data_IF_419679583882
#
_entry.id   IF_419679583882
#
_cell.length_a   1.000
_cell.length_b   1.000
_cell.length_c   1.000
_cell.angle_alpha   90.00
_cell.angle_beta   90.00
_cell.angle_gamma   90.00
#
_symmetry.space_group_name_H-M   'P 1'
#
loop_
_entity.id
_entity.type
_entity.pdbx_description
1 polymer ?
#
# COMPACT_ATOMS: atom_id res chain seq x y z
N UNK A 1 7.88 33.93 12.11
CA UNK A 1 9.32 33.31 13.58
C UNK A 1 9.37 32.23 13.09
N UNK A 2 8.83 30.97 12.61
CA UNK A 2 9.26 29.67 12.51
C UNK A 2 10.19 29.38 10.97
N UNK A 3 9.71 29.82 9.92
CA UNK A 3 10.21 29.92 8.75
C UNK A 3 11.54 30.45 8.55
N UNK A 4 12.24 31.79 9.44
CA UNK A 4 13.22 32.53 9.53
C UNK A 4 13.84 30.96 10.57
N UNK A 5 13.66 31.43 11.35
CA UNK A 5 14.53 30.10 12.10
C UNK A 5 14.95 28.66 11.42
N UNK A 6 13.94 28.23 10.73
CA UNK A 6 14.24 27.02 9.25
C UNK A 6 15.12 27.06 8.72
N UNK A 7 14.95 28.42 8.06
CA UNK A 7 16.06 28.92 6.82
C UNK A 7 18.04 29.09 7.99
N UNK A 8 17.96 29.55 8.90
CA UNK A 8 19.18 29.78 9.50
C UNK A 8 19.54 28.39 9.93
N UNK A 9 18.34 27.38 10.71
CA UNK A 9 19.22 26.16 10.85
C UNK A 9 19.39 25.49 9.45
N UNK A 10 18.57 25.34 8.49
CA UNK A 10 19.01 24.98 7.03
C UNK A 10 20.70 25.71 6.87
N UNK A 11 20.68 27.24 6.28
CA UNK A 11 21.93 27.22 6.12
C UNK A 11 23.01 26.96 7.22
N UNK A 12 22.99 26.98 8.82
CA UNK A 12 24.27 26.46 9.68
C UNK A 12 24.56 24.95 9.33
N UNK A 13 23.78 24.12 8.69
CA UNK A 13 23.91 22.35 8.41
C UNK A 13 24.89 22.68 7.60
N UNK A 14 25.76 21.31 8.31
CA UNK A 14 27.35 20.42 7.20
C UNK A 14 26.11 19.80 6.36
N UNK A 15 25.95 20.04 5.75
CA UNK A 15 25.29 19.23 4.13
C UNK A 15 26.35 18.31 3.64
N UNK A 16 27.59 18.04 3.40
CA UNK A 16 28.72 17.71 2.94
C UNK A 16 28.71 16.66 3.95
N UNK A 17 29.20 16.83 5.76
CA UNK A 17 29.10 15.72 6.65
C UNK A 17 27.94 15.06 6.74
N UNK A 18 26.58 15.46 6.09
CA UNK A 18 24.79 14.74 6.43
C UNK A 18 25.27 13.68 5.32
N UNK A 19 25.74 14.58 3.80
CA UNK A 19 25.58 13.55 2.88
C UNK A 19 26.54 12.13 2.80
N UNK A 20 27.91 12.56 3.75
CA UNK A 20 28.50 11.23 4.13
C UNK A 20 27.86 10.35 5.10
N UNK A 21 26.73 10.67 6.23
CA UNK A 21 26.36 10.18 6.73
C UNK A 21 25.12 8.89 6.22
N UNK A 22 24.74 9.73 4.93
CA UNK A 22 23.59 9.16 4.54
C UNK A 22 24.59 7.76 3.85
N UNK A 23 25.22 7.99 3.19
CA UNK A 23 26.34 7.49 2.20
C UNK A 23 26.68 6.06 3.54
N UNK A 24 27.53 6.31 4.17
CA UNK A 24 27.57 5.30 5.26
C UNK A 24 26.66 4.33 5.60
N UNK A 25 25.45 5.08 5.91
CA UNK A 25 24.20 4.18 6.27
C UNK A 25 23.84 3.15 4.97
N UNK A 26 24.02 3.78 3.91
CA UNK A 26 23.20 3.05 2.92
C UNK A 26 24.47 1.63 2.38
N UNK A 27 25.49 2.26 2.29
CA UNK A 27 27.24 1.22 2.42
C UNK A 27 26.14 0.15 3.41
N UNK A 28 26.15 0.19 4.91
CA UNK A 28 26.06 -0.31 6.00
C UNK A 28 25.05 -1.80 5.35
N UNK A 29 24.09 -0.55 4.78
CA UNK A 29 22.57 -1.69 4.13
C UNK A 29 23.12 -2.60 3.29
N UNK A 30 23.98 -2.39 2.05
CA UNK A 30 24.11 -2.80 1.14
C UNK A 30 25.50 -4.05 1.05
N UNK A 31 26.16 -3.98 2.01
CA UNK A 31 27.15 -5.25 2.45
C UNK A 31 26.15 -6.06 3.13
N UNK A 32 25.48 -5.54 3.88
CA UNK A 32 24.47 -7.19 4.10
C UNK A 32 23.78 -7.78 3.40
N UNK A 33 22.78 -6.76 2.60
CA UNK A 33 21.99 -7.46 1.51
C UNK A 33 22.63 -8.14 0.20
N UNK A 34 23.54 -8.00 -0.12
CA UNK A 34 24.78 -8.23 -1.24
C UNK A 34 25.26 -9.82 -0.75
N UNK A 35 24.93 -10.12 0.44
CA UNK A 35 25.20 -11.85 1.01
C UNK A 35 24.19 -12.48 0.30
N UNK A 36 22.88 -11.99 0.11
CA UNK A 36 21.99 -12.52 -0.40
C UNK A 36 22.09 -13.33 -2.15
N UNK A 37 22.11 -14.38 -2.23
CA UNK A 37 22.44 -14.90 -3.82
C UNK A 37 20.96 -14.00 -4.72
N UNK A 38 21.43 -13.54 -5.90
CA UNK A 38 20.61 -12.94 -6.54
C UNK A 38 19.82 -11.90 -6.70
N UNK A 39 20.53 -11.23 -5.48
CA UNK A 39 20.36 -9.57 -4.66
C UNK A 39 21.19 -8.78 -5.57
N UNK A 40 20.72 -7.61 -6.24
CA UNK A 40 21.67 -6.70 -6.29
C UNK A 40 20.97 -5.17 -6.09
N UNK A 41 21.97 -4.33 -6.13
CA UNK A 41 22.07 -3.17 -5.42
C UNK A 41 23.03 -1.82 -6.45
N UNK A 42 21.92 -0.90 -6.25
CA UNK A 42 22.20 0.85 -6.60
C UNK A 42 21.48 1.88 -6.14
N UNK A 43 23.15 2.58 -6.30
CA UNK A 43 22.69 4.05 -5.56
C UNK A 43 22.44 5.32 -6.51
N UNK A 44 21.43 5.12 -6.73
CA UNK A 44 20.01 6.35 -6.96
C UNK A 44 21.22 7.82 -6.60
N UNK A 45 21.36 8.76 -7.56
CA UNK A 45 21.65 10.75 -6.72
C UNK A 45 20.03 11.18 -7.38
N UNK A 46 19.69 11.98 -6.46
CA UNK A 46 18.81 13.23 -6.48
C UNK A 46 18.75 13.66 -7.66
N UNK A 47 17.91 13.57 -8.60
CA UNK A 47 17.92 14.30 -10.11
C UNK A 47 16.80 15.72 -9.85
N UNK A 48 15.72 15.59 -8.77
CA UNK A 48 14.59 16.98 -8.50
C UNK A 48 15.77 17.68 -7.44
N UNK A 49 14.25 19.03 -7.75
CA UNK A 49 14.25 19.89 -6.73
C UNK A 49 13.92 19.73 -5.10
N UNK A 50 13.64 18.48 -4.86
CA UNK A 50 12.21 18.31 -4.16
C UNK A 50 13.33 16.91 -2.55
N UNK A 51 13.76 16.49 -3.22
CA UNK A 51 14.96 15.34 -2.46
C UNK A 51 16.15 15.49 -3.22
N UNK A 52 16.99 15.81 -2.46
CA UNK A 52 18.34 16.08 -1.76
C UNK A 52 19.30 14.64 -1.40
N UNK A 53 18.70 13.14 -1.11
CA UNK A 53 18.89 12.56 -0.20
C UNK A 53 19.24 11.35 -1.69
N UNK A 54 20.84 10.77 -1.44
CA UNK A 54 20.63 9.49 -2.36
C UNK A 54 19.32 8.41 -1.95
N UNK A 55 19.20 7.37 -2.98
CA UNK A 55 18.14 6.28 -2.70
C UNK A 55 18.95 5.02 -2.54
N UNK A 56 18.74 3.86 -2.30
CA UNK A 56 19.57 2.92 -2.39
C UNK A 56 18.11 1.90 -2.76
N UNK A 57 18.62 1.80 -4.19
CA UNK A 57 17.83 0.71 -4.75
C UNK A 57 18.04 -0.70 -4.51
N UNK A 58 17.28 -1.86 -4.19
CA UNK A 58 17.63 -3.23 -3.70
C UNK A 58 16.94 -3.58 -4.66
N UNK A 59 17.45 -4.62 -5.85
CA UNK A 59 16.22 -5.25 -6.41
C UNK A 59 16.65 -6.71 -6.65
N UNK A 60 16.39 -7.90 -7.14
CA UNK A 60 15.48 -9.28 -7.38
C UNK A 60 14.91 -9.59 -8.42
N UNK A 61 15.50 -11.42 -8.63
CA UNK A 61 14.38 -11.91 -9.60
C UNK A 61 13.18 -12.23 -8.28
N UNK A 62 12.14 -12.04 -8.26
CA UNK A 62 10.77 -12.15 -7.89
C UNK A 62 10.50 -13.97 -8.12
N UNK A 63 10.87 -14.52 -9.19
CA UNK A 63 10.78 -15.89 -9.52
C UNK A 63 11.55 -16.73 -8.70
N UNK A 64 12.87 -16.27 -8.31
CA UNK A 64 13.77 -17.12 -7.67
C UNK A 64 13.76 -16.75 -5.62
N UNK A 65 13.63 -15.82 -5.66
CA UNK A 65 13.19 -15.18 -4.17
C UNK A 65 11.78 -15.75 -3.99
N UNK A 66 10.99 -15.69 -4.85
CA UNK A 66 9.68 -16.06 -4.68
C UNK A 66 8.81 -14.92 -3.64
N UNK A 67 8.93 -13.54 -3.83
CA UNK A 67 8.70 -12.54 -3.31
C UNK A 67 8.81 -11.30 -3.89
N UNK A 68 7.72 -10.14 -4.52
CA UNK A 68 7.94 -9.57 -5.08
C UNK A 68 8.42 -7.91 -4.07
N UNK A 69 8.33 -6.88 -4.77
CA UNK A 69 8.61 -5.95 -3.59
C UNK A 69 7.55 -5.48 -2.98
N UNK A 70 6.69 -5.54 -3.64
CA UNK A 70 5.16 -4.73 -2.82
C UNK A 70 5.40 -5.89 -1.67
N UNK A 71 5.42 -6.96 -1.94
CA UNK A 71 4.94 -8.08 -0.44
C UNK A 71 6.15 -7.50 0.44
N UNK A 72 7.24 -7.35 0.20
CA UNK A 72 8.03 -6.84 1.16
C UNK A 72 7.79 -5.72 1.26
N UNK A 73 7.20 -4.34 0.95
CA UNK A 73 7.14 -3.48 1.33
C UNK A 73 5.66 -3.46 2.55
N UNK A 74 4.82 -4.48 1.70
CA UNK A 74 3.49 -4.86 2.66
C UNK A 74 3.94 -5.85 3.97
N UNK A 75 4.80 -6.77 4.09
CA UNK A 75 5.76 -7.57 5.09
C UNK A 75 6.28 -6.07 6.33
N UNK A 76 6.72 -5.23 5.71
CA UNK A 76 8.03 -4.29 6.48
C UNK A 76 6.41 -2.76 6.96
N UNK A 77 5.40 -2.94 6.41
CA UNK A 77 4.70 -1.79 7.03
C UNK A 77 3.69 -2.92 8.01
N UNK A 78 3.71 -3.25 7.76
CA UNK A 78 2.72 -4.97 8.97
C UNK A 78 3.70 -5.19 10.32
N UNK A 79 4.35 -5.42 10.48
CA UNK A 79 4.91 -5.87 10.78
C UNK A 79 6.14 -4.87 11.83
N UNK A 80 6.22 -5.31 12.94
CA UNK A 80 7.32 -4.64 14.13
C UNK A 80 9.10 -5.13 13.87
N UNK A 81 10.00 -4.24 13.75
CA UNK A 81 10.00 -2.45 13.17
C UNK A 81 9.40 -2.38 11.97
N UNK A 82 8.36 -1.46 11.89
CA UNK A 82 8.11 -0.80 10.88
C UNK A 82 8.83 0.35 9.70
N UNK A 83 8.77 -0.33 8.62
CA UNK A 83 9.71 0.47 7.88
C UNK A 83 8.87 0.83 6.49
N UNK A 84 8.92 1.97 6.37
CA UNK A 84 8.49 2.64 5.28
C UNK A 84 9.54 2.30 3.79
N UNK A 85 9.16 2.26 3.08
CA UNK A 85 9.92 1.73 1.55
C UNK A 85 9.14 1.75 0.24
N UNK A 86 9.81 2.59 -0.39
CA UNK A 86 8.71 2.34 -1.76
C UNK A 86 9.26 0.94 -2.41
N UNK A 87 8.25 0.59 -3.19
CA UNK A 87 8.32 -0.75 -4.06
C UNK A 87 8.12 -0.81 -5.02
N UNK A 88 8.25 -1.23 -6.26
CA UNK A 88 7.72 -1.78 -7.37
C UNK A 88 8.59 -3.13 -8.29
N UNK A 89 7.80 -3.27 -9.38
CA UNK A 89 8.65 -4.37 -10.37
C UNK A 89 9.11 -3.28 -11.70
N UNK A 90 10.01 -3.49 -12.29
CA UNK A 90 10.68 -3.29 -13.55
C UNK A 90 11.28 -4.18 -14.37
N UNK A 91 11.36 -4.17 -15.36
CA UNK A 91 11.94 -5.31 -16.18
C UNK A 91 12.08 -6.54 -15.64
N UNK A 92 11.42 -7.27 -15.09
CA UNK A 92 10.86 -8.66 -14.58
C UNK A 92 12.00 -8.59 -13.09
N UNK A 93 12.34 -7.67 -12.62
CA UNK A 93 13.25 -7.35 -11.18
C UNK A 93 12.42 -6.92 -10.80
N UNK A 94 12.07 -7.26 -9.39
CA UNK A 94 11.50 -6.47 -7.71
C UNK A 94 12.46 -5.64 -7.50
N UNK A 95 11.59 -4.73 -6.67
CA UNK A 95 12.73 -3.56 -6.30
C UNK A 95 12.32 -3.30 -4.71
N UNK A 96 12.77 -3.04 -3.86
CA UNK A 96 12.33 -1.64 -2.76
C UNK A 96 13.87 -0.52 -2.72
N UNK A 97 12.75 0.65 -2.45
CA UNK A 97 13.80 2.05 -2.26
C UNK A 97 14.12 2.47 -1.09
N UNK A 98 15.18 2.35 -0.99
CA UNK A 98 15.60 3.22 0.81
C UNK A 98 16.37 4.44 0.91
N UNK A 99 15.33 5.65 1.42
CA UNK A 99 16.30 6.88 1.75
C UNK A 99 16.74 6.91 3.11
N UNK A 100 17.72 7.34 3.57
CA UNK A 100 18.35 7.58 4.76
C UNK A 100 17.84 8.69 5.26
N UNK A 101 17.66 10.09 4.42
CA UNK A 101 17.04 11.27 5.30
C UNK A 101 16.27 11.40 6.55
N UNK A 102 15.42 10.12 6.79
CA UNK A 102 14.53 10.31 8.42
C UNK A 102 15.36 9.06 8.89
N UNK A 103 16.38 8.45 8.74
CA UNK A 103 16.85 7.36 9.59
C UNK A 103 17.82 7.82 10.79
N UNK A 104 17.49 7.54 12.09
CA UNK A 104 17.99 8.14 13.16
C UNK A 104 19.41 7.31 13.29
N UNK A 105 20.27 7.21 14.23
CA UNK A 105 21.25 6.39 14.39
C UNK A 105 21.02 5.09 14.74
N UNK A 106 21.42 4.36 14.21
CA UNK A 106 21.70 2.42 14.42
C UNK A 106 20.35 2.04 13.84
N UNK A 107 19.44 2.51 13.26
CA UNK A 107 18.48 2.42 11.91
C UNK A 107 19.18 1.65 10.79
N UNK A 108 20.47 2.04 10.20
CA UNK A 108 20.84 1.29 9.08
C UNK A 108 20.96 -0.55 9.53
N UNK A 109 21.23 -0.47 10.66
CA UNK A 109 21.51 -2.01 11.40
C UNK A 109 20.40 -2.74 11.64
N UNK A 110 19.15 -1.78 11.31
CA UNK A 110 17.75 -2.85 11.83
C UNK A 110 17.00 -3.10 10.35
N UNK A 111 17.12 -2.06 9.49
CA UNK A 111 17.02 -2.42 8.12
C UNK A 111 17.52 -3.51 7.59
N UNK A 112 18.61 -3.11 7.56
CA UNK A 112 19.57 -3.92 6.89
C UNK A 112 19.37 -5.70 7.28
N UNK A 113 19.51 -5.72 8.94
CA UNK A 113 18.73 -7.20 9.47
C UNK A 113 17.39 -7.51 8.72
N UNK A 114 16.42 -6.56 8.69
CA UNK A 114 14.84 -6.58 8.54
C UNK A 114 14.68 -7.30 7.09
N UNK A 115 15.50 -6.73 5.95
CA UNK A 115 15.63 -6.94 4.54
C UNK A 115 16.33 -8.48 4.96
N UNK A 116 17.26 -9.06 5.27
CA UNK A 116 17.96 -10.08 4.89
C UNK A 116 17.14 -11.50 5.31
N UNK A 117 16.28 -10.72 6.85
CA UNK A 117 15.73 -12.11 7.50
C UNK A 117 14.41 -11.88 6.37
N UNK A 118 13.65 -11.27 5.56
CA UNK A 118 12.87 -11.18 4.39
C UNK A 118 13.30 -12.02 3.26
N UNK A 119 14.34 -11.42 2.69
CA UNK A 119 14.77 -11.86 1.34
C UNK A 119 15.68 -13.40 1.62
N UNK A 120 15.70 -13.50 2.74
CA UNK A 120 16.40 -15.14 3.02
C UNK A 120 15.28 -15.73 3.36
N UNK A 121 14.02 -15.74 3.74
CA UNK A 121 13.17 -16.66 3.99
C UNK A 121 12.47 -17.89 3.09
N UNK A 122 12.87 -18.59 3.36
CA UNK A 122 12.20 -19.67 2.29
C UNK A 122 10.78 -19.95 2.54
N UNK A 123 10.71 -19.45 1.08
CA UNK A 123 9.14 -19.27 0.38
C UNK A 123 8.72 -20.56 -0.84
N UNK A 124 7.61 -21.15 -0.66
CA UNK A 124 7.44 -21.66 -2.08
C UNK A 124 6.97 -21.10 -3.04
N UNK A 125 7.37 -21.62 -4.58
CA UNK A 125 7.23 -21.27 -5.69
C UNK A 125 5.19 -20.33 -5.27
N UNK A 126 5.17 -19.64 -5.82
CA UNK A 126 3.92 -18.85 -5.98
C UNK A 126 3.00 -19.58 -6.89
N UNK A 127 1.92 -20.29 -7.13
CA UNK A 127 1.51 -21.25 -8.09
C UNK A 127 1.22 -19.98 -9.79
N UNK A 128 1.78 -20.45 -10.61
CA UNK A 128 1.44 -19.41 -11.60
C UNK A 128 -0.32 -18.95 -11.81
N UNK A 129 -0.81 -20.01 -11.15
CA UNK A 129 -2.72 -19.79 -11.33
C UNK A 129 -3.08 -19.21 -9.95
N UNK A 130 -3.87 -18.76 -9.84
CA UNK A 130 -4.55 -18.50 -8.60
C UNK A 130 -5.84 -19.76 -8.57
N UNK A 131 -6.40 -20.58 -7.78
CA UNK A 131 -6.96 -21.39 -7.67
C UNK A 131 -8.22 -20.82 -7.53
N UNK A 132 -9.57 -21.54 -8.32
CA UNK A 132 -10.93 -20.54 -8.82
C UNK A 132 -11.10 -20.06 -7.51
N UNK A 133 -11.99 -18.86 -8.00
CA UNK A 133 -12.92 -18.37 -7.09
C UNK A 133 -13.64 -19.53 -7.03
N UNK A 134 -14.43 -19.86 -5.72
CA UNK A 134 -15.47 -20.37 -4.60
C UNK A 134 -16.76 -20.35 -5.16
N UNK A 135 -16.70 -18.46 -5.30
CA UNK A 135 -17.84 -17.56 -4.77
C UNK A 135 -17.89 -16.59 -5.91
N UNK A 136 -19.07 -15.97 -6.98
CA UNK A 136 -19.19 -14.63 -7.16
C UNK A 136 -19.42 -14.01 -6.17
N UNK A 137 -18.21 -12.78 -6.22
CA UNK A 137 -18.59 -11.58 -5.11
C UNK A 137 -19.30 -10.22 -6.04
N UNK A 138 -19.68 -10.55 -7.64
CA UNK A 138 -20.40 -9.37 -7.91
C UNK A 138 -21.22 -9.10 -7.21
N UNK A 139 -21.71 -7.72 -7.17
CA UNK A 139 -22.66 -6.52 -6.49
C UNK A 139 -22.35 -5.38 -5.84
N UNK A 140 -23.73 -5.42 -5.14
CA UNK A 140 -23.37 -4.65 -4.05
C UNK A 140 -23.03 -5.01 -3.03
N UNK A 141 -22.19 -4.20 -1.87
CA UNK A 141 -22.00 -4.57 -0.22
C UNK A 141 -22.23 -3.27 0.81
N UNK A 142 -22.57 -3.92 1.23
CA UNK A 142 -22.73 -2.78 2.32
C UNK A 142 -21.76 -2.90 3.86
N UNK A 143 -20.51 -2.08 3.70
CA UNK A 143 -19.44 -2.68 4.42
C UNK A 143 -19.54 -1.57 5.89
N UNK A 144 -19.06 -2.03 6.88
CA UNK A 144 -18.80 -1.65 8.31
C UNK A 144 -17.77 -1.81 8.07
N UNK A 145 -16.58 -1.13 8.56
CA UNK A 145 -15.13 -0.58 9.06
C UNK A 145 -15.03 -0.24 10.38
N UNK A 146 -14.56 -1.30 10.85
CA UNK A 146 -14.20 -1.00 12.33
C UNK A 146 -12.94 -0.55 12.96
N UNK A 147 -13.00 0.60 13.31
CA UNK A 147 -11.16 1.40 13.58
C UNK A 147 -11.63 1.07 15.24
N UNK A 148 -9.59 1.41 15.48
CA UNK A 148 -9.79 1.67 17.01
C UNK A 148 -10.55 1.75 17.86
N UNK A 149 -11.05 2.79 17.60
CA UNK A 149 -11.77 3.94 18.15
C UNK A 149 -13.43 4.59 17.76
N UNK A 150 -13.36 4.04 16.62
CA UNK A 150 -14.74 4.72 15.70
C UNK A 150 -15.15 3.53 14.67
N UNK A 151 -16.31 3.75 13.92
CA UNK A 151 -16.56 2.80 12.92
C UNK A 151 -17.09 3.58 11.94
N UNK A 152 -17.23 3.45 10.47
CA UNK A 152 -17.47 4.02 9.43
C UNK A 152 -18.69 2.81 8.24
N UNK A 153 -19.31 3.97 7.72
CA UNK A 153 -20.12 3.18 6.87
C UNK A 153 -19.37 2.94 5.45
N UNK A 154 -19.32 1.90 4.56
CA UNK A 154 -18.79 2.27 3.48
C UNK A 154 -19.51 1.31 2.59
N UNK A 155 -19.75 1.40 0.98
CA UNK A 155 -20.15 0.70 0.09
C UNK A 155 -19.02 0.21 -0.90
N UNK A 156 -19.49 -1.04 -1.47
CA UNK A 156 -18.68 -1.61 -2.55
C UNK A 156 -19.21 -2.19 -3.47
N UNK A 157 -19.06 -1.70 -4.69
CA UNK A 157 -19.80 -2.00 -5.91
C UNK A 157 -18.32 -2.96 -7.09
N UNK A 158 -18.46 -4.43 -7.13
CA UNK A 158 -17.47 -5.11 -7.08
C UNK A 158 -18.08 -6.24 -8.90
N UNK A 159 -17.23 -5.80 -9.43
CA UNK A 159 -17.52 -6.83 -10.86
C UNK A 159 -16.55 -8.01 -10.95
N UNK A 160 -16.53 -9.23 -10.95
CA UNK A 160 -15.81 -10.33 -10.83
C UNK A 160 -15.60 -11.16 -12.25
N UNK A 161 -14.34 -11.00 -12.74
CA UNK A 161 -14.33 -12.13 -13.76
C UNK A 161 -13.15 -12.96 -13.65
N UNK A 162 -13.58 -14.11 -13.47
CA UNK A 162 -12.87 -15.48 -13.11
C UNK A 162 -12.32 -14.96 -11.46
N UNK A 163 -10.75 -15.02 -11.43
CA UNK A 163 -10.53 -14.60 -10.00
C UNK A 163 -9.86 -12.95 -10.21
N UNK A 164 -10.42 -12.72 -11.04
CA UNK A 164 -10.44 -11.37 -10.95
C UNK A 164 -11.71 -10.29 -10.36
N UNK A 165 -10.94 -9.09 -9.61
CA UNK A 165 -12.24 -8.43 -9.22
C UNK A 165 -11.45 -6.56 -9.46
N UNK A 166 -13.11 -5.73 -10.20
CA UNK A 166 -12.87 -4.65 -10.04
C UNK A 166 -14.08 -3.69 -9.72
N UNK A 167 -13.98 -2.80 -9.25
CA UNK A 167 -15.21 -1.65 -8.79
C UNK A 167 -14.74 -0.02 -7.75
N UNK A 168 -16.00 -0.53 -7.36
CA UNK A 168 -15.87 1.27 -6.95
C UNK A 168 -16.06 0.90 -5.23
N UNK A 169 -15.36 1.67 -4.46
CA UNK A 169 -15.12 1.51 -2.94
C UNK A 169 -15.57 3.06 -2.75
N UNK A 170 -16.87 3.10 -2.19
CA UNK A 170 -17.32 4.52 -1.63
C UNK A 170 -17.15 4.45 -0.17
N UNK A 171 -16.68 5.24 0.56
CA UNK A 171 -16.85 6.10 2.01
C UNK A 171 -17.00 7.46 2.16
N UNK A 172 -17.50 7.92 3.28
CA UNK A 172 -18.31 8.72 3.52
C UNK A 172 -17.56 10.02 2.65
N UNK A 173 -16.76 9.65 2.53
CA UNK A 173 -16.28 11.72 1.97
C UNK A 173 -15.24 11.34 0.46
N UNK A 174 -15.28 9.86 -0.21
CA UNK A 174 -14.39 9.56 -1.39
C UNK A 174 -15.09 8.50 -2.16
N UNK A 175 -15.15 8.39 -3.49
CA UNK A 175 -15.03 7.54 -4.20
C UNK A 175 -13.68 7.34 -4.73
N UNK A 176 -13.30 5.91 -4.86
CA UNK A 176 -12.04 5.21 -5.39
C UNK A 176 -12.48 3.99 -6.30
N UNK A 177 -11.84 3.90 -7.05
CA UNK A 177 -11.50 2.54 -8.09
C UNK A 177 -11.15 1.62 -6.77
N UNK A 178 -11.25 0.34 -6.90
CA UNK A 178 -10.68 -1.07 -6.00
C UNK A 178 -11.25 -1.84 -7.22
N UNK A 179 -9.81 -2.59 -6.99
CA UNK A 179 -9.05 -4.21 -8.04
C UNK A 179 -8.69 -4.91 -6.64
N UNK A 180 -8.93 -6.25 -7.43
CA UNK A 180 -8.26 -7.31 -6.75
C UNK A 180 -8.53 -8.47 -7.30
N UNK A 181 -8.17 -9.79 -6.12
CA UNK A 181 -8.54 -10.71 -6.85
C UNK A 181 -9.43 -11.93 -5.56
N UNK A 182 -9.65 -12.86 -5.87
CA UNK A 182 -10.50 -14.22 -5.73
C UNK A 182 -9.84 -15.41 -5.51
N UNK A 183 -9.41 -15.85 -4.69
CA UNK A 183 -8.96 -17.60 -4.55
C UNK A 183 -9.37 -18.28 -3.52
N UNK A 184 -10.03 -19.33 -4.02
CA UNK A 184 -11.32 -19.83 -3.28
C UNK A 184 -12.05 -19.12 -2.98
N UNK A 185 -12.24 -19.07 -1.22
CA UNK A 185 -13.34 -18.38 -0.78
C UNK A 185 -12.55 -16.84 0.02
N UNK A 186 -11.40 -16.68 -0.29
CA UNK A 186 -10.45 -16.07 0.08
C UNK A 186 -10.45 -14.58 -1.17
N UNK A 187 -10.86 -13.16 -0.36
CA UNK A 187 -10.14 -12.22 -1.21
C UNK A 187 -9.23 -11.49 -0.85
N UNK A 188 -8.77 -10.48 -2.13
CA UNK A 188 -7.91 -9.61 -1.54
C UNK A 188 -8.35 -8.30 -2.12
N UNK A 189 -8.18 -7.50 -2.10
CA UNK A 189 -8.57 -5.81 -2.74
C UNK A 189 -7.76 -5.03 -2.18
N UNK A 190 -7.76 -3.95 -3.03
CA UNK A 190 -6.88 -2.60 -3.22
C UNK A 190 -7.45 -1.41 -3.48
N UNK A 191 -7.73 -0.64 -2.88
CA UNK A 191 -8.71 0.45 -2.79
C UNK A 191 -7.84 1.74 -2.38
N UNK A 192 -6.90 2.87 -3.32
CA UNK A 192 -6.25 4.08 -3.22
C UNK A 192 -6.71 5.38 -3.64
N UNK A 193 -6.65 6.41 -3.19
CA UNK A 193 -7.35 7.29 -3.87
C UNK A 193 -5.76 8.12 -4.71
N UNK A 194 -5.45 8.35 -5.59
CA UNK A 194 -4.69 9.04 -6.61
C UNK A 194 -4.92 10.18 -6.25
N UNK A 195 -4.41 11.01 -5.06
CA UNK A 195 -3.95 12.72 -4.82
C UNK A 195 -2.84 12.98 -4.53
N UNK A 196 -2.75 14.15 -5.35
CA UNK A 196 -1.28 14.67 -4.39
C UNK A 196 -1.42 14.96 -3.41
N UNK A 197 -0.24 14.31 -2.25
CA UNK A 197 -0.24 14.08 -1.08
C UNK A 197 -0.65 12.83 -0.51
N UNK A 198 -0.46 12.59 1.03
CA UNK A 198 -0.69 11.26 1.60
C UNK A 198 -2.35 10.27 1.23
N UNK A 199 -1.82 9.61 0.37
CA UNK A 199 -3.38 8.37 0.22
C UNK A 199 -2.97 7.44 1.09
N UNK A 200 -4.13 6.92 1.49
CA UNK A 200 -4.01 6.13 2.76
C UNK A 200 -4.60 5.03 1.53
N UNK A 201 -4.05 3.92 1.48
CA UNK A 201 -4.33 2.48 0.88
C UNK A 201 -5.44 1.59 1.47
N UNK A 202 -6.49 0.74 1.35
CA UNK A 202 -7.26 0.33 2.11
C UNK A 202 -7.02 -1.27 1.30
N UNK A 203 -6.35 -2.10 2.19
CA UNK A 203 -5.72 -3.34 1.56
C UNK A 203 -6.68 -4.49 1.96
N UNK A 204 -7.43 -4.70 1.79
CA UNK A 204 -8.43 -5.42 2.15
C UNK A 204 -8.28 -7.31 2.35
N UNK A 205 -8.12 -7.76 2.93
CA UNK A 205 -7.70 -8.99 3.27
C UNK A 205 -9.39 -9.86 4.00
N UNK A 206 -10.17 -10.39 2.99
CA UNK A 206 -10.75 -11.13 3.86
C UNK A 206 -11.32 -12.51 3.05
N UNK A 207 -11.88 -13.08 3.88
CA UNK A 207 -12.88 -14.03 3.45
C UNK A 207 -14.38 -14.32 3.11
N UNK A 208 -15.10 -15.46 2.18
CA UNK A 208 -16.25 -14.76 1.93
C UNK A 208 -17.40 -16.15 2.41
N UNK A 209 -18.25 -16.29 2.87
CA UNK A 209 -19.07 -16.91 3.44
C UNK A 209 -20.56 -16.28 3.12
N UNK A 210 -21.28 -16.82 2.26
CA UNK A 210 -22.54 -16.97 2.03
C UNK A 210 -22.70 -15.80 1.49
N UNK A 211 -23.38 -14.53 2.09
CA UNK A 211 -23.29 -12.95 1.77
C UNK A 211 -22.99 -12.20 2.79
N UNK A 212 -21.67 -12.49 3.06
CA UNK A 212 -20.60 -11.80 3.90
C UNK A 212 -19.00 -12.25 3.72
N UNK A 213 -19.13 -10.78 3.63
CA UNK A 213 -16.91 -10.37 3.16
C UNK A 213 -16.44 -10.57 4.67
N UNK A 214 -15.51 -10.68 5.41
CA UNK A 214 -15.34 -10.21 6.41
C UNK A 214 -13.44 -10.78 6.90
N UNK A 215 -12.89 -9.58 7.49
CA UNK A 215 -11.47 -9.34 7.80
C UNK A 215 -10.87 -8.20 8.15
N UNK A 216 -9.51 -8.24 7.55
CA UNK A 216 -9.09 -7.15 7.67
C UNK A 216 -8.52 -6.25 6.67
N UNK A 217 -8.62 -5.00 7.15
CA UNK A 217 -8.06 -3.98 6.23
C UNK A 217 -6.92 -2.85 6.93
N UNK A 218 -5.39 -3.05 6.23
CA UNK A 218 -4.87 -2.69 6.28
C UNK A 218 -4.42 -1.34 5.95
N UNK A 219 -4.53 -0.39 6.94
CA UNK A 219 -4.29 1.30 6.46
C UNK A 219 -3.05 1.91 6.28
N UNK A 220 -2.05 1.01 6.18
CA UNK A 220 -0.72 1.52 6.28
C UNK A 220 -0.11 2.34 7.22
N UNK A 221 -0.02 3.58 7.78
CA UNK A 221 0.26 4.30 9.07
C UNK A 221 -0.34 3.75 10.12
N UNK A 222 -1.61 4.09 9.36
CA UNK A 222 -3.17 3.96 10.22
C UNK A 222 -3.34 2.82 11.00
N UNK A 223 -2.45 1.62 10.65
CA UNK A 223 -2.65 0.51 11.21
C UNK A 223 -3.90 -0.80 10.72
N UNK A 224 -4.50 -1.50 10.85
CA UNK A 224 -5.19 -2.41 10.95
C UNK A 224 -6.68 -1.96 11.14
N UNK A 225 -7.83 -2.35 10.32
CA UNK A 225 -9.32 -2.16 11.09
C UNK A 225 -9.80 -3.47 10.90
N UNK A 226 -11.00 -3.69 11.15
CA UNK A 226 -11.69 -5.29 10.79
C UNK A 226 -12.93 -4.31 10.28
N UNK A 227 -13.28 -5.77 9.48
CA UNK A 227 -14.73 -5.38 8.84
C UNK A 227 -15.39 -6.28 8.18
N UNK A 228 -16.49 -5.90 8.13
CA UNK A 228 -17.48 -7.05 7.66
C UNK A 228 -18.43 -6.40 6.40
N UNK A 229 -18.73 -6.85 5.17
CA UNK A 229 -19.34 -6.47 4.39
C UNK A 229 -20.61 -7.42 4.01
N UNK A 230 -21.66 -7.13 4.01
CA UNK A 230 -22.80 -7.92 3.73
C UNK A 230 -23.57 -7.57 2.59
N UNK A 231 -24.01 -8.21 1.78
CA UNK A 231 -24.74 -8.11 0.31
C UNK A 231 -25.90 -7.62 0.50
N UNK A 232 -25.85 -6.33 -0.32
CA UNK A 232 -26.76 -5.13 -0.36
C UNK A 232 -28.19 -5.78 -1.22
N UNK A 233 -28.97 -5.48 -0.11
CA UNK A 233 -30.60 -5.92 -0.51
C UNK A 233 -30.78 -4.94 -1.52
N UNK A 234 -30.10 -3.84 -2.16
CA UNK A 234 -31.00 -2.26 -2.92
C UNK A 234 -31.41 -2.97 -4.10
N UNK A 235 -33.17 -2.42 -3.58
CA UNK A 235 -33.67 -2.55 -4.79
C UNK A 235 -33.73 -1.08 -5.37
N UNK A 236 -33.01 -0.75 -6.26
CA UNK A 236 -32.90 0.11 -6.95
C UNK A 236 -34.98 1.12 -7.29
N UNK A 237 -35.00 1.58 -5.94
CA UNK A 237 -36.28 1.96 -5.90
C UNK A 237 -36.07 3.67 -6.70
N UNK A 238 -36.63 3.50 -8.43
CA UNK A 238 -36.69 5.43 -8.87
C UNK A 238 -37.97 6.07 -8.24
N UNK A 239 -37.78 7.03 -7.27
CA UNK A 239 -39.04 7.70 -7.03
C UNK A 239 -39.11 8.52 -7.79
N UNK A 240 -40.25 8.62 -8.89
CA UNK A 240 -40.52 9.07 -9.85
C UNK A 240 -40.10 10.28 -9.53
N UNK A 241 -39.02 11.17 -9.99
CA UNK A 241 -38.86 13.02 -9.58
C UNK A 241 -40.35 13.66 -10.19
N UNK A 242 -41.02 13.92 -8.90
CA UNK A 242 -42.39 14.79 -8.77
C UNK A 242 -41.65 16.26 -9.74
N UNK A 243 -41.81 16.63 -10.46
CA UNK A 243 -41.65 18.17 -11.24
C UNK A 243 -42.69 19.05 -10.59
N UNK A 244 -41.87 20.33 -9.88
CA UNK A 244 -42.95 20.96 -9.37
C UNK A 244 -43.95 21.38 -10.72
N UNK A 245 -45.93 21.52 -10.72
CA UNK A 245 -46.43 22.26 -11.50
C UNK A 245 -46.36 23.35 -11.31
N UNK A 246 -45.60 24.49 -11.73
CA UNK A 246 -45.19 26.32 -11.88
C UNK A 246 -44.92 26.88 -12.94
N UNK A 247 -44.94 28.00 -13.03
CA UNK A 247 -44.51 28.53 -14.00
C UNK A 247 -43.06 28.36 -14.15
N UNK A 248 -42.02 28.64 -14.80
CA UNK A 248 -40.80 28.78 -14.81
C UNK A 248 -40.51 29.78 -14.56
N UNK A 249 -39.19 29.27 -12.91
CA UNK A 249 -38.91 30.56 -12.71
C UNK A 249 -38.36 31.66 -13.51
N UNK A 250 -38.53 32.82 -13.43
CA UNK A 250 -38.14 33.93 -14.39
C UNK A 250 -36.36 34.30 -14.22
N UNK A 251 -35.44 33.88 -15.03
CA UNK A 251 -34.27 34.31 -14.88
C UNK A 251 -34.13 35.84 -14.95
#
# INVERSE_FOLDING_TARGET
MGMLAAVEAWVARDHAAEWQTWLSRLDHITQRVLQIVGVETEIEQPSGLSNHSPTLVISWDPAALHITGEQVAEDFARNKPRIAVGSGDTGGKAYIRITPSQMQPDNEEVVAKRIYQILTKARSPQPAQLAAAEVDISGHWDLIVEYFSSTSQHQLYLQQEGNWIEGVHQSDFSSQEIVGTAEGNKVKLRSQVRQPGDSIPFLFSGRVSGDIISGSIFLGEYLTAQFTAKRSTYQKSRKPFAIPEGPPLAT
#
